data_IF_056149893571
#
_entry.id   IF_056149893571
#
_cell.length_a   1.000
_cell.length_b   1.000
_cell.length_c   1.000
_cell.angle_alpha   90.00
_cell.angle_beta   90.00
_cell.angle_gamma   90.00
#
_symmetry.space_group_name_H-M   'P 1'
#
loop_
_entity.id
_entity.type
_entity.pdbx_description
1 polymer ?
#
# COMPACT_ATOMS: atom_id res chain seq x y z
N UNK A 1 22.62 15.15 -0.14
CA UNK A 1 22.91 13.95 -0.61
C UNK A 1 24.28 13.41 -1.59
N UNK A 2 24.22 14.32 -2.32
CA UNK A 2 25.77 13.96 -3.26
C UNK A 2 26.76 13.56 -2.29
N UNK A 3 27.17 14.25 -1.03
CA UNK A 3 28.05 13.89 -0.62
C UNK A 3 28.02 12.63 0.25
N UNK A 4 27.00 12.15 0.60
CA UNK A 4 26.93 11.23 1.27
C UNK A 4 26.76 10.04 0.07
N UNK A 5 26.42 10.13 -1.06
CA UNK A 5 26.89 8.94 -2.26
C UNK A 5 28.45 9.37 -2.74
N UNK A 6 28.89 9.95 -2.53
CA UNK A 6 30.20 10.45 -2.87
C UNK A 6 31.08 10.14 -2.22
N UNK A 7 31.48 10.66 -0.74
CA UNK A 7 32.31 10.73 -0.08
C UNK A 7 31.99 9.89 1.25
N UNK A 8 30.76 8.76 1.26
CA UNK A 8 30.11 8.33 2.49
C UNK A 8 30.23 9.17 3.98
N UNK A 9 29.75 10.30 4.08
CA UNK A 9 30.08 11.27 5.23
C UNK A 9 28.97 11.63 4.76
N UNK A 10 28.76 12.34 6.09
CA UNK A 10 27.92 13.79 6.23
C UNK A 10 28.31 14.55 7.22
N UNK A 11 28.18 15.81 7.08
CA UNK A 11 28.94 16.84 8.09
C UNK A 11 27.21 17.48 8.72
N UNK A 12 27.22 17.84 9.82
CA UNK A 12 26.35 18.23 10.02
C UNK A 12 26.48 19.94 10.23
N UNK A 13 25.24 21.07 10.77
CA UNK A 13 25.48 22.43 10.30
C UNK A 13 26.48 22.57 11.89
N UNK A 14 26.64 22.08 12.72
CA UNK A 14 27.98 21.91 14.21
C UNK A 14 29.19 21.42 13.88
N UNK A 15 29.63 20.74 12.76
CA UNK A 15 30.49 20.62 12.46
C UNK A 15 31.10 18.78 12.06
N UNK A 16 30.09 18.56 12.90
CA UNK A 16 29.50 16.38 13.27
C UNK A 16 29.56 15.66 12.20
N UNK A 17 31.01 14.71 11.83
CA UNK A 17 30.98 14.09 11.14
C UNK A 17 30.18 12.82 10.97
N UNK A 18 29.53 12.18 10.87
CA UNK A 18 28.97 11.10 10.36
C UNK A 18 28.84 10.67 9.36
N UNK A 19 29.26 8.82 9.30
CA UNK A 19 29.95 7.75 8.37
C UNK A 19 28.82 7.09 7.79
N UNK A 20 28.62 6.90 6.28
CA UNK A 20 27.88 6.42 5.70
C UNK A 20 27.82 5.27 5.16
N UNK A 21 29.43 5.08 4.49
CA UNK A 21 29.69 4.05 3.81
C UNK A 21 29.71 2.20 4.05
N UNK A 22 28.73 2.18 5.42
CA UNK A 22 28.70 0.58 5.39
C UNK A 22 26.80 1.21 5.25
N UNK A 23 26.35 1.98 4.74
CA UNK A 23 25.06 2.23 4.61
C UNK A 23 24.32 1.81 3.54
N UNK A 24 22.93 1.50 3.38
CA UNK A 24 22.03 0.73 2.52
C UNK A 24 21.13 2.47 1.89
N UNK A 25 21.48 2.87 1.01
CA UNK A 25 20.32 4.61 0.40
C UNK A 25 19.37 4.18 0.16
N UNK A 26 18.45 4.55 0.44
CA UNK A 26 16.69 3.43 -0.53
C UNK A 26 15.78 5.12 -0.41
N UNK A 27 15.92 5.47 -1.78
CA UNK A 27 15.15 6.91 -1.69
C UNK A 27 13.44 6.21 -2.67
N UNK A 28 12.54 6.83 -2.38
CA UNK A 28 10.87 6.64 -3.09
C UNK A 28 10.80 7.69 -3.46
N UNK A 29 10.06 7.56 -4.60
CA UNK A 29 9.66 8.59 -5.16
C UNK A 29 8.37 8.09 -5.90
N UNK A 30 7.03 9.61 -6.64
CA UNK A 30 6.28 9.13 -7.60
C UNK A 30 6.38 9.74 -9.00
N UNK A 31 7.96 9.73 -8.90
CA UNK A 31 8.34 10.41 -9.99
C UNK A 31 7.82 9.56 -12.03
N UNK A 32 6.89 9.96 -12.43
CA UNK A 32 6.39 9.54 -13.67
C UNK A 32 5.18 8.52 -13.27
N UNK A 33 4.59 8.40 -11.75
CA UNK A 33 3.26 8.08 -11.98
C UNK A 33 2.18 8.10 -12.54
N UNK A 34 2.11 9.36 -13.49
CA UNK A 34 1.17 9.99 -14.22
C UNK A 34 1.35 9.44 -15.58
N UNK A 35 2.75 9.43 -16.37
CA UNK A 35 2.53 8.96 -17.36
C UNK A 35 2.93 7.49 -17.41
N UNK A 36 2.79 6.85 -16.20
CA UNK A 36 2.29 5.44 -16.57
C UNK A 36 0.55 5.08 -16.56
N UNK A 37 -0.16 6.04 -16.36
CA UNK A 37 -1.51 5.93 -16.04
C UNK A 37 -2.50 5.91 -17.47
N UNK A 38 -1.47 5.91 -18.53
CA UNK A 38 -2.24 5.90 -19.99
C UNK A 38 -2.95 4.30 -20.34
N UNK A 39 -3.65 4.60 -20.62
CA UNK A 39 -4.44 2.84 -21.14
C UNK A 39 -3.06 2.89 -22.36
N UNK A 40 -2.79 1.42 -22.76
CA UNK A 40 -1.63 1.14 -23.60
C UNK A 40 -0.28 1.50 -23.65
N UNK A 41 0.34 2.02 -22.77
CA UNK A 41 1.73 1.40 -23.04
C UNK A 41 2.40 0.43 -22.35
N UNK A 42 3.13 -0.11 -23.56
CA UNK A 42 3.75 -1.62 -23.29
C UNK A 42 4.61 -0.48 -21.78
N UNK A 43 5.32 -2.08 -21.12
CA UNK A 43 6.43 -1.88 -20.53
C UNK A 43 8.19 -1.14 -20.09
N UNK A 44 7.87 -1.06 -21.72
CA UNK A 44 9.41 0.07 -22.35
C UNK A 44 9.13 1.36 -22.35
N UNK A 45 7.58 1.65 -22.84
CA UNK A 45 7.34 3.13 -22.75
C UNK A 45 7.06 3.40 -21.67
N UNK A 46 6.37 3.00 -21.11
CA UNK A 46 6.02 3.10 -19.27
C UNK A 46 8.01 3.29 -18.80
N UNK A 47 9.18 2.58 -18.55
CA UNK A 47 10.31 2.68 -18.14
C UNK A 47 11.03 4.06 -19.19
N UNK A 48 10.72 4.12 -19.96
CA UNK A 48 11.59 5.49 -21.03
C UNK A 48 10.70 6.87 -20.12
N UNK A 49 9.38 6.59 -19.82
CA UNK A 49 8.57 7.81 -19.18
C UNK A 49 9.09 8.11 -17.77
N UNK A 50 9.71 7.29 -17.30
CA UNK A 50 10.25 7.26 -15.84
C UNK A 50 11.61 7.68 -15.84
N UNK A 51 12.46 7.23 -16.72
CA UNK A 51 13.70 7.23 -17.02
C UNK A 51 13.95 9.26 -17.35
N UNK A 52 13.00 9.86 -18.25
CA UNK A 52 12.84 10.77 -18.81
C UNK A 52 12.23 11.93 -17.50
N UNK A 53 11.29 11.17 -16.78
CA UNK A 53 11.39 12.19 -15.98
C UNK A 53 12.17 12.61 -14.95
N UNK A 54 13.31 11.48 -14.32
CA UNK A 54 14.48 11.50 -13.61
C UNK A 54 15.34 12.21 -14.03
N UNK A 55 15.41 12.48 -15.63
CA UNK A 55 16.48 13.41 -15.89
C UNK A 55 16.31 14.87 -15.84
N UNK A 56 14.87 14.95 -16.14
CA UNK A 56 14.49 16.01 -16.05
C UNK A 56 14.25 17.16 -14.51
N UNK A 57 14.20 15.95 -13.36
CA UNK A 57 13.98 16.41 -11.97
C UNK A 57 15.59 16.30 -11.21
N UNK A 58 16.54 15.71 -11.86
CA UNK A 58 17.74 15.22 -10.90
C UNK A 58 19.04 15.70 -11.76
N UNK A 59 20.10 16.18 -11.11
CA UNK A 59 21.18 16.29 -11.91
C UNK A 59 21.89 15.09 -12.58
N UNK A 60 22.57 15.08 -13.58
CA UNK A 60 23.38 13.76 -14.23
C UNK A 60 24.40 13.33 -13.31
N UNK A 61 24.69 14.35 -12.09
CA UNK A 61 25.64 13.84 -11.06
C UNK A 61 25.05 12.70 -10.41
N UNK A 62 24.35 13.03 -10.15
CA UNK A 62 23.23 12.39 -8.81
C UNK A 62 23.05 11.21 -9.84
N UNK A 63 22.35 11.21 -10.60
CA UNK A 63 22.07 10.39 -11.29
C UNK A 63 22.55 9.30 -11.66
N UNK A 64 24.05 9.59 -11.94
CA UNK A 64 25.19 8.51 -11.99
C UNK A 64 25.63 7.44 -11.01
N UNK A 65 24.80 8.32 -9.16
CA UNK A 65 25.79 7.35 -8.65
C UNK A 65 24.40 6.60 -7.72
N UNK A 66 23.23 6.56 -8.86
CA UNK A 66 22.50 5.44 -8.58
C UNK A 66 22.79 4.28 -8.92
N UNK A 67 22.94 2.89 -7.71
CA UNK A 67 23.20 1.53 -8.62
C UNK A 67 22.11 1.15 -9.12
N UNK A 68 21.12 1.21 -8.69
CA UNK A 68 19.54 0.45 -8.92
C UNK A 68 18.67 1.47 -9.11
N UNK A 69 17.49 1.61 -9.90
CA UNK A 69 16.34 2.20 -10.02
C UNK A 69 15.15 1.07 -10.19
N UNK A 70 14.59 0.67 -8.83
CA UNK A 70 13.41 0.30 -9.22
C UNK A 70 11.84 0.46 -9.62
N UNK A 71 11.13 0.11 -10.69
CA UNK A 71 10.20 0.73 -11.23
C UNK A 71 9.15 -0.32 -10.76
N UNK A 72 7.40 0.20 -9.79
CA UNK A 72 7.06 -0.62 -9.42
C UNK A 72 5.88 -0.83 -10.69
N UNK A 73 5.45 -1.79 -10.35
CA UNK A 73 4.03 -2.01 -11.52
C UNK A 73 2.75 -1.43 -10.49
N UNK A 74 1.86 -1.33 -11.51
CA UNK A 74 0.68 -1.02 -10.44
C UNK A 74 0.51 -2.40 -10.10
N UNK A 75 -0.48 -2.66 -9.12
CA UNK A 75 -1.51 -3.81 -8.83
C UNK A 75 -2.47 -4.49 -9.64
N UNK A 76 -2.02 -5.15 -10.25
CA UNK A 76 -3.19 -6.22 -10.85
C UNK A 76 -4.53 -7.06 -9.73
N UNK A 77 -5.66 -7.26 -10.33
CA UNK A 77 -6.54 -7.79 -9.26
C UNK A 77 -6.02 -9.03 -8.46
N UNK A 78 -5.30 -9.83 -8.99
CA UNK A 78 -4.66 -10.88 -8.02
C UNK A 78 -3.89 -10.61 -7.02
N UNK A 79 -2.86 -9.51 -7.14
CA UNK A 79 -2.28 -8.40 -6.03
C UNK A 79 -3.36 -8.04 -5.32
N UNK A 80 -3.95 -7.27 -5.80
CA UNK A 80 -4.93 -6.37 -4.68
C UNK A 80 -6.26 -7.87 -3.42
N UNK A 81 -6.57 -8.58 -4.37
CA UNK A 81 -6.81 -10.20 -3.92
C UNK A 81 -5.90 -10.32 -2.83
N UNK A 82 -4.82 -10.44 -3.03
CA UNK A 82 -3.67 -10.97 -1.74
C UNK A 82 -3.73 -10.23 -0.92
N UNK A 83 -3.58 -8.93 -1.22
CA UNK A 83 -3.76 -8.01 -0.16
C UNK A 83 -5.20 -7.78 1.02
N UNK A 84 -5.62 -7.99 0.20
CA UNK A 84 -7.09 -7.80 0.98
C UNK A 84 -6.72 -8.97 1.81
N UNK A 85 -7.11 -10.53 0.99
CA UNK A 85 -6.60 -11.40 2.29
C UNK A 85 -6.09 -11.54 3.52
N UNK A 86 -4.79 -11.16 3.33
CA UNK A 86 -3.79 -10.53 4.19
C UNK A 86 -4.42 -10.00 5.25
N UNK A 87 -4.66 -8.50 4.90
CA UNK A 87 -5.56 -7.57 5.95
C UNK A 87 -6.88 -8.27 6.43
N UNK A 88 -7.57 -8.83 5.57
CA UNK A 88 -8.96 -9.79 6.70
C UNK A 88 -8.41 -10.67 7.69
N UNK A 89 -7.29 -11.76 7.22
CA UNK A 89 -7.00 -12.53 8.08
C UNK A 89 -5.81 -11.33 9.09
N UNK A 90 -5.83 -10.44 8.96
CA UNK A 90 -5.13 -9.78 10.41
C UNK A 90 -6.14 -9.26 10.99
N UNK A 91 -7.65 -8.41 10.21
CA UNK A 91 -8.61 -7.70 10.78
C UNK A 91 -9.27 -9.26 12.03
N UNK A 92 -9.39 -10.46 11.64
CA UNK A 92 -9.96 -11.57 12.28
C UNK A 92 -9.31 -12.25 13.42
N UNK A 93 -7.72 -12.14 13.15
CA UNK A 93 -6.30 -11.94 14.70
C UNK A 93 -6.98 -10.84 15.31
N UNK A 94 -7.09 -9.89 14.59
CA UNK A 94 -7.16 -8.56 16.16
C UNK A 94 -8.76 -8.74 16.82
N UNK A 95 -9.30 -9.34 15.71
CA UNK A 95 -11.27 -8.98 16.34
C UNK A 95 -11.28 -10.40 17.63
N UNK A 96 -10.63 -11.64 17.33
CA UNK A 96 -10.53 -12.10 18.40
C UNK A 96 -9.45 -12.14 19.76
N UNK A 97 -8.70 -11.24 19.25
CA UNK A 97 -8.21 -11.03 20.65
C UNK A 97 -8.90 -9.71 21.46
N UNK A 98 -10.20 -9.44 20.96
CA UNK A 98 -11.11 -8.27 21.38
C UNK A 98 -12.52 -9.21 21.75
N UNK A 99 -12.47 -10.84 21.86
CA UNK A 99 -13.62 -11.92 21.94
C UNK A 99 -14.58 -12.15 21.02
N UNK A 100 -14.27 -11.40 19.90
CA UNK A 100 -15.23 -11.77 18.82
C UNK A 100 -14.91 -12.16 17.35
N UNK A 101 -15.65 -13.60 17.60
CA UNK A 101 -15.07 -14.85 16.65
C UNK A 101 -15.62 -14.42 15.01
N UNK A 102 -14.39 -13.43 14.09
CA UNK A 102 -14.98 -12.59 13.33
C UNK A 102 -14.51 -13.77 11.97
N UNK A 103 -15.30 -13.97 11.38
CA UNK A 103 -15.19 -14.63 9.80
C UNK A 103 -15.78 -13.99 8.48
N UNK A 104 -14.53 -14.50 7.69
CA UNK A 104 -15.54 -13.72 6.07
C UNK A 104 -15.82 -14.52 5.06
N UNK A 105 -16.62 -14.82 4.10
CA UNK A 105 -17.05 -15.01 3.47
C UNK A 105 -15.88 -15.64 1.94
N UNK A 106 -15.65 -16.03 1.18
CA UNK A 106 -14.69 -16.62 0.20
C UNK A 106 -14.75 -15.12 -0.81
N UNK A 107 -15.70 -14.93 -1.25
CA UNK A 107 -15.92 -13.99 -1.63
C UNK A 107 -15.76 -12.42 -1.92
N UNK A 108 -15.36 -11.67 -0.44
CA UNK A 108 -15.07 -10.64 -0.02
C UNK A 108 -13.57 -10.21 -0.14
N UNK A 109 -12.66 -11.04 -0.47
CA UNK A 109 -11.28 -10.47 -1.28
C UNK A 109 -11.32 -10.01 -2.14
N UNK A 110 -12.37 -10.92 -3.27
CA UNK A 110 -12.45 -10.43 -4.36
C UNK A 110 -13.44 -9.29 -5.02
N UNK A 111 -14.16 -9.21 -3.89
CA UNK A 111 -15.09 -8.06 -4.02
C UNK A 111 -14.60 -6.52 -3.74
N UNK A 112 -13.77 -6.94 -2.44
CA UNK A 112 -12.58 -5.70 -2.37
C UNK A 112 -11.80 -5.60 -3.51
N UNK A 113 -11.36 -5.90 -3.88
CA UNK A 113 -10.35 -6.01 -4.86
C UNK A 113 -10.72 -5.29 -6.49
N UNK A 114 -12.25 -5.84 -6.49
CA UNK A 114 -12.70 -4.81 -7.48
C UNK A 114 -13.06 -3.36 -7.50
N UNK A 115 -13.53 -3.31 -5.88
CA UNK A 115 -13.94 -2.03 -5.64
C UNK A 115 -12.50 -0.47 -5.80
N UNK A 116 -11.66 -1.53 -5.53
CA UNK A 116 -9.89 -0.90 -5.59
C UNK A 116 -9.70 -0.52 -6.57
N UNK A 117 -9.95 -1.87 -7.53
CA UNK A 117 -9.44 -1.19 -8.82
C UNK A 117 -10.03 -0.47 -9.50
N UNK A 118 -11.62 0.06 -9.10
CA UNK A 118 -12.41 0.64 -10.33
C UNK A 118 -12.09 2.56 -9.21
N UNK A 119 -11.34 2.32 -8.01
CA UNK A 119 -10.85 3.57 -7.71
C UNK A 119 -9.54 3.88 -8.02
N UNK A 120 -8.87 3.42 -8.50
CA UNK A 120 -7.80 3.22 -9.29
C UNK A 120 -6.50 3.79 -8.81
N UNK A 121 -6.60 3.77 -7.21
CA UNK A 121 -6.12 4.43 -6.09
C UNK A 121 -5.04 3.50 -5.18
N UNK A 122 -4.78 1.86 -5.63
CA UNK A 122 -4.09 0.50 -5.34
C UNK A 122 -4.35 0.53 -3.96
N UNK A 123 -3.55 0.03 -3.00
CA UNK A 123 -3.53 -0.55 -1.92
C UNK A 123 -3.95 0.17 -1.04
N UNK A 124 -3.81 1.74 -1.34
CA UNK A 124 -4.68 2.61 -0.02
C UNK A 124 -5.76 2.90 -0.24
N UNK A 125 -6.52 2.79 -1.02
CA UNK A 125 -8.21 2.48 -1.65
C UNK A 125 -8.73 1.11 -0.99
N UNK A 126 -7.89 0.49 -0.94
CA UNK A 126 -8.01 -1.19 -0.23
C UNK A 126 -7.77 -1.18 1.28
N UNK A 127 -6.98 -0.57 1.70
CA UNK A 127 -7.09 -0.10 3.64
C UNK A 127 -8.15 0.69 3.74
N UNK A 128 -8.68 1.98 3.06
CA UNK A 128 -9.49 2.83 3.50
C UNK A 128 -11.23 1.90 3.14
N UNK A 129 -11.44 1.18 1.89
CA UNK A 129 -12.52 0.37 2.07
C UNK A 129 -12.76 -0.79 2.88
N UNK A 130 -11.66 -0.77 3.87
CA UNK A 130 -11.47 -2.11 4.67
C UNK A 130 -11.76 -1.56 5.90
N UNK A 131 -11.12 -0.28 6.45
CA UNK A 131 -11.73 0.43 7.62
C UNK A 131 -13.27 1.21 7.36
N UNK A 132 -13.43 1.58 6.68
CA UNK A 132 -15.32 1.94 6.56
C UNK A 132 -16.16 0.70 5.97
N UNK A 133 -16.23 -0.31 5.75
CA UNK A 133 -16.94 -0.93 5.48
C UNK A 133 -16.98 -2.09 6.65
N UNK A 134 -15.75 -2.68 7.09
CA UNK A 134 -15.38 -3.72 7.83
C UNK A 134 -15.07 -3.07 9.30
N UNK A 135 -14.07 -2.59 9.37
CA UNK A 135 -13.30 -2.37 10.91
C UNK A 135 -14.06 -0.80 11.51
N UNK A 136 -14.93 0.05 10.86
CA UNK A 136 -15.90 0.93 11.39
C UNK A 136 -17.36 -0.03 12.36
N UNK A 137 -17.88 -0.46 11.04
CA UNK A 137 -19.17 -1.17 11.38
C UNK A 137 -18.28 -2.31 12.52
N UNK A 138 -17.82 -3.19 12.51
CA UNK A 138 -16.78 -3.88 13.92
C UNK A 138 -16.76 -3.32 14.95
N UNK A 139 -16.35 -2.14 15.20
CA UNK A 139 -15.58 -1.87 16.40
C UNK A 139 -17.14 -1.01 16.74
N UNK A 140 -18.62 -0.54 15.79
CA UNK A 140 -19.31 -0.27 16.38
C UNK A 140 -20.21 -1.03 17.36
N UNK A 141 -20.21 -2.10 16.73
CA UNK A 141 -20.91 -3.96 17.47
C UNK A 141 -20.21 -4.31 18.95
N UNK A 142 -18.77 -4.06 18.86
CA UNK A 142 -18.00 -4.29 20.15
C UNK A 142 -18.27 -3.11 20.95
N UNK A 143 -18.40 -2.00 20.80
CA UNK A 143 -18.66 -0.97 21.50
C UNK A 143 -20.33 -0.79 22.38
N UNK A 144 -21.13 -1.89 21.34
CA UNK A 144 -22.66 -1.67 21.94
C UNK A 144 -22.95 -2.32 23.72
N UNK A 145 -23.59 -2.17 24.01
CA UNK A 145 -24.22 -2.53 25.20
C UNK A 145 -24.46 -4.06 25.31
N UNK A 146 -24.25 -5.00 24.07
CA UNK A 146 -24.22 -6.46 24.23
C UNK A 146 -23.60 -6.86 23.04
N UNK A 147 -22.11 -6.76 22.93
CA UNK A 147 -21.35 -6.83 22.12
C UNK A 147 -21.93 -8.41 21.53
N UNK A 148 -21.96 -8.94 20.42
CA UNK A 148 -22.31 -10.13 19.35
C UNK A 148 -20.74 -11.36 20.00
N UNK A 149 -20.95 -11.89 20.32
CA UNK A 149 -19.75 -13.19 20.46
C UNK A 149 -19.14 -13.41 18.99
N UNK A 150 -20.11 -13.55 17.85
CA UNK A 150 -19.66 -13.95 16.51
C UNK A 150 -19.90 -12.78 15.40
N UNK A 151 -19.11 -12.63 14.18
CA UNK A 151 -19.45 -12.14 13.20
C UNK A 151 -19.43 -12.70 11.94
N UNK A 152 -19.63 -12.11 10.72
CA UNK A 152 -19.22 -12.58 9.40
C UNK A 152 -19.13 -11.67 8.65
N UNK A 153 -18.16 -11.34 7.68
CA UNK A 153 -17.89 -9.93 6.65
C UNK A 153 -18.77 -10.92 5.21
N UNK A 154 -19.60 -10.48 5.16
CA UNK A 154 -20.17 -10.72 3.49
C UNK A 154 -20.27 -9.55 2.52
N UNK A 155 -20.15 -10.10 0.98
CA UNK A 155 -20.21 -9.17 -0.10
C UNK A 155 -21.39 -9.36 -0.14
N UNK A 156 -21.65 -7.48 -0.60
CA UNK A 156 -23.06 -7.41 -0.99
C UNK A 156 -22.77 -6.27 -2.49
N UNK A 157 -23.86 -6.03 -3.25
CA UNK A 157 -24.14 -5.34 -4.07
C UNK A 157 -23.42 -3.66 -3.94
N UNK A 158 -23.77 -3.25 -2.51
CA UNK A 158 -22.73 -1.70 -2.04
C UNK A 158 -21.30 -1.75 -1.69
N UNK A 159 -20.74 -3.19 -1.43
CA UNK A 159 -19.59 -3.18 -0.52
C UNK A 159 -19.68 -4.68 0.07
N UNK A 160 -18.85 -4.42 1.88
CA UNK A 160 -19.14 -5.13 2.36
C UNK A 160 -20.06 -5.16 3.47
N UNK A 161 -21.06 -6.25 4.20
CA UNK A 161 -21.95 -6.18 4.75
C UNK A 161 -21.68 -7.12 6.28
N UNK A 162 -21.67 -6.61 7.78
CA UNK A 162 -21.56 -7.17 8.99
C UNK A 162 -22.68 -8.00 9.26
N UNK A 163 -22.84 -9.16 9.14
CA UNK A 163 -23.51 -9.75 10.11
C UNK A 163 -23.06 -10.52 11.49
N UNK A 164 -24.22 -10.20 12.51
CA UNK A 164 -23.64 -10.52 13.95
C UNK A 164 -24.47 -11.25 14.32
N UNK A 165 -24.49 -12.71 14.93
CA UNK A 165 -25.52 -13.63 15.61
C UNK A 165 -24.75 -13.36 16.93
N UNK A 166 -26.01 -13.37 18.26
CA UNK A 166 -25.08 -13.49 19.31
C UNK A 166 -25.28 -14.98 19.61
#
# INVERSE_FOLDING_TARGET
LLQVMEDGILTDSTGRRVDFKNTLLVMTSNLGSEATAGIGFGAQAAQSAVQKALRERFAPEFLGRIDCVAQFAPLDSAALCAIARRQLDALTERAKQQGLALRYDADVPDCLARQTAAARSGARALRHLLQTQAEAPLSALLLSKHPPERAVLRASAQGLRVDSSS
#
